data_IF_965197422314
#
_entry.id   IF_965197422314
#
_cell.length_a   1.000
_cell.length_b   1.000
_cell.length_c   1.000
_cell.angle_alpha   90.00
_cell.angle_beta   90.00
_cell.angle_gamma   90.00
#
_symmetry.space_group_name_H-M   'P 1'
#
loop_
_entity.id
_entity.type
_entity.pdbx_description
1 polymer ?
#
# COMPACT_ATOMS: atom_id res chain seq x y z
N UNK A 1 8.95 0.38 22.14
CA UNK A 1 10.46 -0.44 22.67
C UNK A 1 9.64 -1.95 22.71
N UNK A 2 10.24 -2.50 22.03
CA UNK A 2 10.34 -4.47 22.05
C UNK A 2 10.82 -5.18 22.83
N UNK A 3 10.05 -5.82 23.53
CA UNK A 3 10.55 -6.65 24.43
C UNK A 3 11.05 -7.71 24.51
N UNK A 4 12.21 -8.27 24.40
CA UNK A 4 12.37 -10.26 24.56
C UNK A 4 11.94 -10.63 25.75
N UNK A 5 11.03 -11.63 25.85
CA UNK A 5 11.35 -12.76 26.65
C UNK A 5 12.14 -13.80 26.65
N UNK A 6 12.51 -14.26 28.11
CA UNK A 6 13.50 -15.73 27.79
C UNK A 6 12.23 -16.24 28.85
N UNK A 7 12.10 -17.34 28.09
CA UNK A 7 11.19 -18.71 28.66
C UNK A 7 12.05 -20.30 28.38
N UNK A 8 12.55 -20.64 28.98
CA UNK A 8 12.85 -22.17 28.93
C UNK A 8 14.29 -22.12 28.71
N UNK A 9 15.29 -21.07 28.70
CA UNK A 9 16.15 -21.25 27.76
C UNK A 9 16.02 -20.59 26.23
N UNK A 10 15.02 -20.10 25.72
CA UNK A 10 14.37 -19.72 24.40
C UNK A 10 14.35 -18.52 24.79
N UNK A 11 15.21 -17.18 23.84
CA UNK A 11 14.61 -15.97 23.82
C UNK A 11 13.46 -16.41 22.05
N UNK A 12 11.79 -15.20 23.12
CA UNK A 12 10.92 -15.16 22.11
C UNK A 12 11.31 -13.63 21.75
N UNK A 13 11.49 -13.40 20.29
CA UNK A 13 11.61 -11.63 20.42
C UNK A 13 10.12 -11.56 19.54
N UNK A 14 9.86 -10.22 19.10
CA UNK A 14 8.51 -9.72 18.72
C UNK A 14 8.75 -10.17 16.90
N UNK A 15 8.07 -11.10 15.98
CA UNK A 15 8.29 -11.53 14.88
C UNK A 15 8.30 -9.94 14.11
N UNK A 16 7.76 -8.89 14.31
CA UNK A 16 7.59 -7.30 13.44
C UNK A 16 9.09 -7.30 13.61
N UNK A 17 9.50 -6.95 14.85
CA UNK A 17 10.74 -6.39 14.95
C UNK A 17 12.15 -7.35 14.18
N UNK A 18 11.99 -8.72 14.12
CA UNK A 18 12.93 -9.46 13.18
C UNK A 18 12.73 -9.10 11.90
N UNK A 19 11.55 -9.19 10.88
CA UNK A 19 11.11 -8.74 9.66
C UNK A 19 11.55 -7.32 9.48
N UNK A 20 11.14 -6.41 10.34
CA UNK A 20 12.00 -4.74 9.71
C UNK A 20 13.24 -4.74 9.73
N UNK A 21 14.07 -5.45 10.84
CA UNK A 21 15.08 -5.11 11.17
C UNK A 21 16.50 -6.08 9.77
N UNK A 22 15.48 -7.22 9.04
CA UNK A 22 15.79 -7.61 7.95
C UNK A 22 15.38 -7.06 6.69
N UNK A 23 14.76 -5.96 6.97
CA UNK A 23 14.23 -5.10 5.71
C UNK A 23 13.14 -5.68 4.65
N UNK A 24 12.15 -6.87 5.56
CA UNK A 24 11.05 -7.23 5.13
C UNK A 24 10.18 -6.53 5.65
N UNK A 25 8.77 -6.04 4.99
CA UNK A 25 7.33 -6.09 4.96
C UNK A 25 6.64 -7.44 6.15
N UNK A 26 5.99 -6.98 7.15
CA UNK A 26 5.34 -8.05 8.08
C UNK A 26 3.89 -7.54 7.72
N UNK A 27 2.38 -8.34 7.52
CA UNK A 27 1.09 -7.45 7.83
C UNK A 27 1.01 -8.71 8.64
N UNK A 28 -0.24 -8.58 10.02
CA UNK A 28 -1.30 -9.14 10.22
C UNK A 28 -2.50 -9.26 9.59
N UNK A 29 -3.18 -10.55 9.53
CA UNK A 29 -4.60 -10.88 9.05
C UNK A 29 -5.82 -11.52 10.21
N UNK A 30 -6.03 -10.51 10.70
CA UNK A 30 -7.17 -10.56 11.84
C UNK A 30 -7.90 -11.72 11.65
N UNK A 31 -8.69 -11.55 10.18
CA UNK A 31 -9.50 -12.34 9.37
C UNK A 31 -9.20 -13.75 9.98
N UNK A 32 -8.23 -14.00 8.99
CA UNK A 32 -7.20 -15.31 9.07
C UNK A 32 -6.43 -15.99 9.40
N UNK A 33 -6.29 -14.76 10.87
CA UNK A 33 -5.49 -15.65 11.81
C UNK A 33 -3.83 -16.12 11.08
N UNK A 34 -3.50 -15.09 10.10
CA UNK A 34 -2.34 -15.71 9.55
C UNK A 34 -1.39 -14.16 9.44
N UNK A 35 0.37 -14.10 9.55
CA UNK A 35 0.75 -13.61 9.56
C UNK A 35 1.93 -13.39 8.45
N UNK A 36 1.59 -12.68 7.74
CA UNK A 36 2.70 -12.55 6.32
C UNK A 36 4.20 -11.97 6.41
N UNK A 37 5.01 -12.40 5.64
CA UNK A 37 6.11 -11.83 6.04
C UNK A 37 7.13 -12.10 4.28
N UNK A 38 6.99 -10.68 3.66
CA UNK A 38 7.31 -10.17 2.19
C UNK A 38 8.82 -9.58 2.55
N UNK A 39 9.18 -10.12 1.55
CA UNK A 39 10.22 -9.01 0.88
C UNK A 39 10.22 -8.40 -0.12
N UNK A 40 10.98 -7.20 -0.14
CA UNK A 40 10.91 -6.30 -1.22
C UNK A 40 10.70 -7.01 -2.86
N UNK A 41 9.82 -6.95 -3.88
CA UNK A 41 10.14 -7.16 -4.78
C UNK A 41 11.48 -7.28 -5.76
N UNK A 42 12.25 -8.16 -5.76
CA UNK A 42 14.00 -7.90 -6.68
C UNK A 42 13.60 -8.18 -8.46
N UNK A 43 14.65 -7.94 -8.52
CA UNK A 43 14.13 -7.84 -10.76
C UNK A 43 13.71 -7.23 -11.49
N UNK A 44 12.61 -6.08 -10.71
CA UNK A 44 11.68 -5.10 -11.21
C UNK A 44 11.82 -3.85 -11.02
N UNK A 45 11.31 -2.81 -12.27
CA UNK A 45 11.68 -1.40 -12.20
C UNK A 45 11.31 -0.46 -10.91
N UNK A 46 11.84 0.78 -11.11
CA UNK A 46 11.67 1.28 -9.74
C UNK A 46 10.43 1.80 -9.86
N UNK A 47 9.31 1.90 -10.55
CA UNK A 47 7.53 2.39 -10.14
C UNK A 47 7.29 0.83 -10.00
N UNK A 48 7.59 -0.34 -9.88
CA UNK A 48 6.81 -1.04 -9.31
C UNK A 48 7.55 -1.28 -7.99
N UNK A 49 8.71 -1.28 -7.86
CA UNK A 49 9.09 -1.13 -6.28
C UNK A 49 8.16 -0.39 -5.27
N UNK A 50 7.97 1.39 -5.78
CA UNK A 50 7.16 2.43 -5.33
C UNK A 50 5.83 1.77 -4.98
N UNK A 51 5.51 1.55 -6.16
CA UNK A 51 4.04 0.81 -6.28
C UNK A 51 4.13 -0.04 -4.65
N UNK A 52 4.87 -0.92 -5.01
CA UNK A 52 4.83 -2.04 -3.61
C UNK A 52 4.64 -1.70 -2.57
N UNK A 53 5.93 -0.52 -1.95
CA UNK A 53 6.00 -0.08 -0.56
C UNK A 53 4.59 1.03 -0.23
N UNK A 54 3.69 1.88 -1.32
CA UNK A 54 2.90 2.66 -1.41
C UNK A 54 1.86 1.56 -0.52
N UNK A 55 1.33 0.50 -1.29
CA UNK A 55 0.37 -0.88 -1.21
C UNK A 55 0.76 -1.10 0.03
N UNK A 56 2.06 -1.94 0.66
CA UNK A 56 2.68 -1.94 1.87
C UNK A 56 2.25 -1.27 3.14
N UNK A 57 2.73 0.21 2.97
CA UNK A 57 2.13 1.15 3.78
C UNK A 57 0.71 1.31 4.58
N UNK A 58 -0.21 1.80 2.80
CA UNK A 58 -1.71 1.23 2.78
C UNK A 58 -2.28 0.18 3.69
N UNK A 59 -1.39 -0.58 3.41
CA UNK A 59 -2.16 -1.97 4.12
C UNK A 59 -1.67 -2.28 5.68
N UNK A 60 -0.54 -1.56 5.99
CA UNK A 60 -0.42 -1.75 7.37
C UNK A 60 -0.68 -0.71 8.30
N UNK A 61 -2.08 -0.05 7.83
CA UNK A 61 -2.66 1.31 8.21
C UNK A 61 -1.27 2.45 8.50
N UNK A 62 -0.46 2.81 7.79
CA UNK A 62 0.11 3.83 7.54
C UNK A 62 -0.51 4.92 6.81
N UNK A 63 -0.23 6.53 7.41
CA UNK A 63 -1.19 7.46 7.42
C UNK A 63 -1.25 8.02 5.74
N UNK A 64 -2.82 8.22 5.16
CA UNK A 64 -2.78 9.26 3.72
C UNK A 64 -1.68 10.04 3.33
N UNK A 65 -1.19 10.93 4.49
CA UNK A 65 -0.31 11.87 3.80
C UNK A 65 0.76 11.44 3.30
N UNK A 66 1.75 10.00 4.00
CA UNK A 66 3.08 9.73 3.64
C UNK A 66 2.42 9.05 2.24
N UNK A 67 1.34 8.62 1.77
CA UNK A 67 1.45 8.28 0.08
C UNK A 67 0.71 9.23 -0.74
N UNK A 68 0.23 10.12 -0.37
CA UNK A 68 0.03 11.73 -1.13
C UNK A 68 1.69 12.00 -1.25
N UNK A 69 2.82 12.12 -0.09
CA UNK A 69 4.11 12.59 -0.75
C UNK A 69 4.82 11.51 -1.44
N UNK A 70 4.68 10.35 -1.54
CA UNK A 70 5.63 9.77 -1.86
C UNK A 70 5.00 9.49 -3.69
N UNK A 71 3.84 10.01 -4.31
CA UNK A 71 3.01 9.51 -5.12
C UNK A 71 2.81 10.80 -6.15
N UNK A 72 3.11 11.89 -4.95
CA UNK A 72 2.60 13.24 -5.47
C UNK A 72 0.78 13.66 -5.35
N UNK A 73 0.45 14.69 -5.77
CA UNK A 73 -1.08 15.24 -5.64
C UNK A 73 -1.24 14.70 -6.99
N UNK A 74 -2.83 13.89 -7.10
CA UNK A 74 -3.24 13.55 -8.63
C UNK A 74 -3.26 14.59 -9.44
N UNK A 75 -3.24 14.52 -10.72
CA UNK A 75 -3.43 15.71 -11.93
C UNK A 75 -4.82 15.66 -11.77
N UNK A 76 -5.77 16.98 -11.88
CA UNK A 76 -7.28 17.46 -11.44
C UNK A 76 -7.40 16.30 -12.75
N UNK A 77 -7.29 15.95 -14.20
CA UNK A 77 -7.58 14.95 -14.30
C UNK A 77 -7.90 13.75 -14.04
N UNK A 78 -6.89 13.36 -13.04
CA UNK A 78 -6.94 11.96 -12.79
C UNK A 78 -8.70 12.03 -10.95
N UNK A 79 -8.46 13.56 -10.88
CA UNK A 79 -8.67 13.62 -9.79
C UNK A 79 -10.36 13.37 -10.16
N UNK A 80 -10.54 14.72 -11.31
CA UNK A 80 -11.97 13.96 -11.98
C UNK A 80 -12.32 12.88 -12.46
N UNK A 81 -11.67 11.53 -12.42
CA UNK A 81 -11.69 10.08 -12.66
C UNK A 81 -11.84 9.83 -11.38
N UNK A 82 -11.60 9.97 -10.07
CA UNK A 82 -11.41 9.92 -9.27
C UNK A 82 -12.95 9.99 -8.34
N UNK A 83 -12.97 11.20 -8.57
CA UNK A 83 -14.39 11.84 -8.28
C UNK A 83 -15.61 10.59 -8.92
N UNK A 84 -15.52 10.88 -10.54
CA UNK A 84 -16.72 9.93 -11.30
C UNK A 84 -16.08 8.68 -11.12
N UNK A 85 -15.64 8.06 -10.77
CA UNK A 85 -15.89 6.32 -10.02
C UNK A 85 -16.47 6.30 -8.65
N UNK A 86 -15.74 6.92 -8.35
CA UNK A 86 -16.97 7.07 -7.28
C UNK A 86 -18.18 7.26 -6.68
N UNK A 87 -18.67 7.95 -7.67
CA UNK A 87 -20.10 8.44 -7.93
C UNK A 87 -20.58 7.55 -9.28
N UNK A 88 -19.76 6.66 -10.23
CA UNK A 88 -20.65 6.64 -11.34
C UNK A 88 -21.14 5.00 -11.44
N UNK A 89 -20.71 4.34 -10.27
CA UNK A 89 -21.13 2.85 -9.88
C UNK A 89 -22.67 3.29 -9.40
N UNK A 90 -23.15 4.46 -9.70
CA UNK A 90 -24.70 4.65 -10.05
C UNK A 90 -25.73 5.27 -10.68
N UNK A 91 -24.82 5.28 -12.25
CA UNK A 91 -25.13 6.01 -13.45
C UNK A 91 -24.49 5.57 -14.27
N UNK A 92 -24.86 4.28 -15.43
CA UNK A 92 -24.41 4.26 -16.91
C UNK A 92 -24.21 5.57 -17.48
N UNK A 93 -23.28 5.34 -18.92
CA UNK A 93 -22.56 6.54 -19.11
C UNK A 93 -23.25 7.60 -20.42
N UNK A 94 -23.08 8.67 -20.72
CA UNK A 94 -23.42 9.23 -22.38
C UNK A 94 -22.21 9.99 -22.47
N UNK A 95 -21.68 10.43 -23.59
CA UNK A 95 -20.69 11.49 -24.31
C UNK A 95 -19.65 11.97 -24.27
N UNK A 96 -18.28 11.08 -25.08
CA UNK A 96 -17.40 11.40 -25.78
C UNK A 96 -17.42 11.34 -27.20
N UNK A 97 -18.04 12.99 -27.88
CA UNK A 97 -17.85 13.26 -28.67
C UNK A 97 -17.87 14.38 -28.93
N UNK A 98 -16.56 15.20 -28.75
CA UNK A 98 -16.25 16.26 -29.44
C UNK A 98 -14.97 16.49 -29.86
N UNK A 99 -14.32 16.66 -31.16
CA UNK A 99 -13.01 16.62 -31.30
C UNK A 99 -13.05 17.59 -32.83
N UNK A 100 -13.06 19.15 -32.41
CA UNK A 100 -13.33 20.11 -33.28
C UNK A 100 -11.96 20.31 -33.71
N UNK A 101 -11.43 20.03 -35.32
CA UNK A 101 -10.72 20.63 -35.85
C UNK A 101 -11.21 20.96 -37.59
N UNK A 102 -11.28 22.35 -37.44
CA UNK A 102 -11.18 22.92 -38.86
C UNK A 102 -12.17 21.94 -39.84
#
# INVERSE_FOLDING_TARGET
MYTVLNYNGHAYVPVRFVAESLGFGIRYSGKDNVVSIMNEPSNVDEVTKKVWLVQYRITNGVDRNYVKGVLGEPSENEQLMIHNKRFGDMIYPQSMVINMMI
#
